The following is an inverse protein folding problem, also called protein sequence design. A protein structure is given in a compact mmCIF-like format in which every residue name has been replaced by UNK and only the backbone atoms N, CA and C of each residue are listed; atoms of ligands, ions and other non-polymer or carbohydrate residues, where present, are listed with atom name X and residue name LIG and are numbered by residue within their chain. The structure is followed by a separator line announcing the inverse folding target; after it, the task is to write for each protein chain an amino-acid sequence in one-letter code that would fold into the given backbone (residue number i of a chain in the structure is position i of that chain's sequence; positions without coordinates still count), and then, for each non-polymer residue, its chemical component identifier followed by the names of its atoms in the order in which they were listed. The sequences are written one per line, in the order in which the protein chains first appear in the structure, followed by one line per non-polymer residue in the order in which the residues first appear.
data_IF_855802404378
#
_entry.id   IF_855802404378
#
_cell.length_a   1.000
_cell.length_b   1.000
_cell.length_c   1.000
_cell.angle_alpha   90.00
_cell.angle_beta   90.00
_cell.angle_gamma   90.00
#
_symmetry.space_group_name_H-M   'P 1'
#
loop_
_entity.id
_entity.type
_entity.pdbx_description
1 polymer ?
#
# COMPACT_ATOMS: atom_id res chain seq x y z
N UNK A 1 -12.32 14.56 3.47
CA UNK A 1 -11.37 13.79 2.34
C UNK A 1 -10.07 14.41 2.71
N UNK A 2 -9.14 13.04 2.92
CA UNK A 2 -7.99 13.06 2.72
C UNK A 2 -7.38 14.30 1.65
N UNK A 3 -6.80 15.52 1.56
CA UNK A 3 -6.04 15.94 0.38
C UNK A 3 -5.10 15.34 -0.13
N UNK A 4 -5.73 14.61 -0.60
CA UNK A 4 -4.76 13.64 -1.56
C UNK A 4 -4.35 14.02 -3.21
N UNK A 5 -5.58 14.37 -3.40
CA UNK A 5 -5.24 15.62 -4.76
C UNK A 5 -4.96 16.89 -5.16
N UNK A 6 -3.83 16.84 -5.39
CA UNK A 6 -2.93 17.72 -5.69
C UNK A 6 -3.21 18.45 -7.41
N UNK A 7 -3.84 19.63 -7.11
CA UNK A 7 -4.44 20.22 -8.34
C UNK A 7 -3.09 21.27 -9.01
N UNK A 8 -2.28 20.60 -8.77
CA UNK A 8 -0.89 21.54 -9.37
C UNK A 8 -0.57 20.75 -10.37
N UNK A 9 0.14 21.33 -11.44
CA UNK A 9 0.57 20.61 -12.21
C UNK A 9 2.16 19.77 -12.36
N UNK A 10 1.93 18.31 -12.82
CA UNK A 10 2.98 17.83 -12.09
C UNK A 10 4.26 18.19 -12.77
N UNK A 11 5.64 17.93 -11.94
CA UNK A 11 6.75 18.65 -12.29
C UNK A 11 7.50 17.39 -11.47
N UNK A 12 8.34 16.41 -12.61
CA UNK A 12 9.30 15.57 -12.18
C UNK A 12 10.08 15.92 -11.08
N UNK A 13 10.61 15.20 -10.51
CA UNK A 13 11.71 15.59 -9.11
C UNK A 13 12.57 14.38 -9.70
N UNK A 14 13.83 14.78 -10.00
CA UNK A 14 14.77 13.74 -10.30
C UNK A 14 15.12 13.26 -8.89
N UNK A 15 16.23 11.88 -8.23
CA UNK A 15 16.80 11.28 -7.44
C UNK A 15 18.13 12.06 -7.28
N UNK A 16 18.88 12.24 -6.29
CA UNK A 16 20.40 12.58 -6.20
C UNK A 16 21.23 11.26 -6.70
N UNK A 17 22.04 11.68 -7.15
CA UNK A 17 23.22 11.00 -7.72
C UNK A 17 24.18 10.30 -6.15
N UNK A 18 24.10 11.34 -5.03
CA UNK A 18 24.98 11.48 -4.31
C UNK A 18 24.60 10.22 -3.03
N UNK A 19 25.63 9.46 -2.28
CA UNK A 19 25.27 8.49 -1.39
C UNK A 19 24.96 9.24 -0.19
N UNK A 20 26.08 9.92 -0.21
CA UNK A 20 26.14 10.73 1.38
C UNK A 20 24.96 10.94 2.58
N UNK A 21 24.14 11.38 1.96
CA UNK A 21 22.80 11.78 2.96
C UNK A 21 22.31 10.21 2.84
N UNK A 22 22.22 9.49 1.97
CA UNK A 22 21.64 8.06 2.28
C UNK A 22 22.43 7.43 3.42
N UNK A 23 23.42 7.48 2.92
CA UNK A 23 24.83 6.53 4.12
C UNK A 23 24.83 7.40 5.82
N UNK A 24 24.48 8.65 5.42
CA UNK A 24 24.25 9.07 7.03
C UNK A 24 23.39 9.06 8.08
N UNK A 25 22.14 8.94 6.96
CA UNK A 25 20.22 8.39 6.94
C UNK A 25 20.57 7.09 8.00
N UNK A 26 21.24 5.46 7.30
CA UNK A 26 21.49 4.87 7.34
C UNK A 26 22.46 5.00 8.88
N UNK A 27 23.62 5.33 8.92
CA UNK A 27 24.06 5.24 10.05
C UNK A 27 23.71 5.91 10.79
N UNK A 28 23.21 7.03 10.96
CA UNK A 28 22.27 7.62 12.52
C UNK A 28 21.05 7.05 12.93
N UNK A 29 20.40 5.37 12.01
CA UNK A 29 19.10 4.76 11.75
C UNK A 29 18.23 6.15 12.34
N UNK A 30 17.97 7.14 11.49
CA UNK A 30 17.45 8.04 11.19
C UNK A 30 15.78 7.98 11.24
N UNK A 31 16.02 6.50 9.82
CA UNK A 31 14.59 6.13 9.88
C UNK A 31 13.75 4.81 10.77
N UNK A 32 14.57 4.56 11.73
CA UNK A 32 13.69 3.38 13.38
C UNK A 32 13.81 4.92 13.95
N UNK A 33 14.36 5.54 14.41
CA UNK A 33 14.03 7.03 15.05
C UNK A 33 12.92 7.43 14.23
N UNK A 34 12.64 7.58 13.44
CA UNK A 34 11.28 8.42 13.02
C UNK A 34 10.09 7.72 12.85
N UNK A 35 10.32 6.02 12.27
CA UNK A 35 9.18 5.50 12.28
C UNK A 35 8.68 5.17 13.77
N UNK A 36 9.91 5.36 14.78
CA UNK A 36 8.96 5.09 16.11
C UNK A 36 8.96 6.29 16.68
N UNK A 37 8.51 7.32 16.39
CA UNK A 37 7.92 8.56 16.62
C UNK A 37 6.37 8.83 15.88
N UNK A 38 6.47 8.73 14.57
CA UNK A 38 5.27 8.96 13.91
C UNK A 38 4.54 7.11 13.19
N UNK A 39 4.97 6.50 13.42
CA UNK A 39 4.22 5.43 13.01
C UNK A 39 4.21 3.77 14.13
N UNK A 40 4.81 4.34 15.61
CA UNK A 40 4.91 3.51 16.57
C UNK A 40 5.60 2.35 16.56
N UNK A 41 6.54 2.01 15.19
CA UNK A 41 7.24 1.03 15.31
C UNK A 41 8.45 0.86 16.10
N UNK A 42 8.19 0.31 17.32
CA UNK A 42 9.33 0.14 18.51
C UNK A 42 10.35 -0.93 18.07
N UNK A 43 10.59 -1.38 17.25
CA UNK A 43 11.49 -2.65 16.77
C UNK A 43 11.29 -3.15 15.66
N UNK A 44 12.58 -3.95 15.26
CA UNK A 44 12.24 -4.45 13.47
C UNK A 44 13.68 -5.74 12.96
N UNK A 45 13.12 -6.48 12.70
CA UNK A 45 13.81 -7.37 11.98
C UNK A 45 14.04 -7.50 10.74
N UNK A 46 15.31 -8.09 10.02
CA UNK A 46 14.96 -7.91 8.69
C UNK A 46 16.09 -9.31 8.33
N UNK A 47 14.82 -10.65 7.97
CA UNK A 47 15.44 -11.82 7.91
C UNK A 47 15.83 -11.96 6.29
N UNK A 48 16.57 -13.12 6.07
CA UNK A 48 16.60 -13.68 4.54
C UNK A 48 17.59 -12.08 3.87
N UNK A 49 18.13 -11.33 4.20
CA UNK A 49 18.92 -10.53 3.79
C UNK A 49 20.00 -10.81 2.99
N UNK A 50 20.29 -12.24 3.17
CA UNK A 50 21.40 -12.73 2.11
C UNK A 50 21.16 -12.77 1.03
N UNK A 51 20.28 -13.33 0.11
CA UNK A 51 19.67 -13.36 -0.68
C UNK A 51 19.88 -11.92 -1.60
N UNK A 52 19.29 -11.31 -1.42
CA UNK A 52 19.66 -9.99 -2.10
C UNK A 52 21.41 -9.39 -1.74
N UNK A 53 21.70 -9.94 -0.53
CA UNK A 53 23.37 -9.25 -0.60
C UNK A 53 24.11 -10.21 -1.78
N UNK A 54 23.40 -11.49 -2.26
CA UNK A 54 23.89 -12.86 -2.97
C UNK A 54 23.77 -11.98 -4.92
N UNK A 55 22.72 -11.63 -4.74
CA UNK A 55 22.08 -11.14 -6.32
C UNK A 55 23.00 -9.67 -6.62
N UNK A 56 23.33 -8.99 -5.24
CA UNK A 56 24.40 -7.65 -5.77
C UNK A 56 25.61 -8.36 -5.96
N UNK A 57 26.09 -9.06 -4.76
CA UNK A 57 27.74 -9.76 -4.99
C UNK A 57 27.63 -10.70 -6.64
N UNK A 58 26.83 -10.72 -7.13
CA UNK A 58 26.85 -11.47 -8.60
C UNK A 58 26.70 -10.55 -9.37
N UNK A 59 26.64 -8.73 -9.55
CA UNK A 59 26.44 -8.12 -10.82
C UNK A 59 24.96 -8.12 -11.12
N UNK A 60 24.16 -8.29 -10.48
CA UNK A 60 22.30 -8.67 -10.74
C UNK A 60 22.22 -7.29 -10.85
N UNK A 61 21.31 -6.73 -11.89
CA UNK A 61 20.66 -5.35 -11.41
C UNK A 61 19.34 -5.83 -10.83
N UNK A 62 19.00 -5.02 -9.74
CA UNK A 62 17.86 -5.63 -8.68
C UNK A 62 16.98 -4.51 -8.60
N UNK A 63 15.36 -5.38 -8.79
CA UNK A 63 14.05 -4.52 -8.05
C UNK A 63 13.76 -5.43 -6.96
N UNK A 64 13.33 -4.37 -6.02
CA UNK A 64 12.70 -5.04 -4.51
C UNK A 64 11.58 -4.38 -4.92
N UNK A 65 10.47 -5.29 -4.62
CA UNK A 65 9.27 -4.94 -5.12
C UNK A 65 8.58 -6.03 -3.47
N UNK A 66 7.95 -4.29 -2.41
CA UNK A 66 7.46 -5.22 -1.02
C UNK A 66 5.80 -4.94 -1.19
N UNK A 67 5.28 -5.16 -0.40
CA UNK A 67 3.80 -4.93 -0.05
C UNK A 67 3.63 -4.12 0.56
N UNK A 68 2.32 -3.21 0.36
CA UNK A 68 2.38 -1.84 1.16
C UNK A 68 1.11 -1.78 1.69
N UNK A 69 1.30 -2.48 2.92
CA UNK A 69 0.17 -1.84 4.25
C UNK A 69 0.68 -0.58 4.55
N UNK A 70 1.21 -0.17 4.54
CA UNK A 70 1.30 1.15 5.52
C UNK A 70 2.38 2.25 5.04
N UNK A 71 2.06 3.77 5.05
CA UNK A 71 2.42 4.75 4.45
C UNK A 71 4.30 4.26 5.14
N UNK A 72 4.15 3.66 6.33
CA UNK A 72 5.48 3.46 6.86
C UNK A 72 6.58 2.80 5.97
N UNK A 73 6.04 1.97 5.14
CA UNK A 73 6.70 1.13 4.69
C UNK A 73 7.95 1.44 3.68
N UNK A 74 8.06 2.62 2.88
CA UNK A 74 9.27 3.15 2.37
C UNK A 74 10.61 3.78 3.39
N UNK A 75 9.92 3.89 3.91
CA UNK A 75 10.91 4.47 5.56
C UNK A 75 11.54 3.17 6.01
N UNK A 76 10.49 2.06 6.10
CA UNK A 76 10.73 0.80 6.98
C UNK A 76 11.73 0.12 5.82
N UNK A 77 12.16 -0.03 4.91
CA UNK A 77 12.99 -0.49 3.67
C UNK A 77 14.51 0.21 4.41
N UNK A 78 14.69 1.34 5.31
CA UNK A 78 15.69 1.56 5.25
C UNK A 78 16.65 0.70 5.74
N UNK A 79 16.09 -0.14 6.80
CA UNK A 79 16.74 -1.52 7.60
C UNK A 79 16.80 -2.30 6.28
N UNK A 80 16.38 -2.53 5.41
CA UNK A 80 16.85 -3.91 4.63
C UNK A 80 18.06 -3.39 4.07
N UNK A 81 18.24 -2.22 3.41
CA UNK A 81 19.07 -1.32 2.85
C UNK A 81 20.07 -0.80 3.61
N UNK A 82 20.32 -0.63 4.84
CA UNK A 82 21.44 -0.56 5.94
C UNK A 82 22.07 -2.41 6.06
N UNK A 83 20.98 -3.40 6.30
CA UNK A 83 21.65 -4.56 6.32
C UNK A 83 22.48 -5.28 5.49
N UNK A 84 21.67 -4.71 3.64
CA UNK A 84 22.52 -5.15 2.94
C UNK A 84 23.53 -4.49 2.47
N UNK A 85 24.33 -2.95 3.49
CA UNK A 85 24.92 -2.45 2.86
C UNK A 85 25.07 -1.65 2.01
N UNK A 86 23.93 -1.43 1.00
CA UNK A 86 23.60 -0.92 -0.38
C UNK A 86 22.71 0.65 -0.23
N UNK A 87 22.46 1.47 -1.16
CA UNK A 87 21.82 2.42 -1.08
C UNK A 87 20.58 2.37 -2.33
N UNK A 88 19.50 2.57 -2.44
CA UNK A 88 18.21 2.32 -3.33
C UNK A 88 17.69 3.50 -3.75
N UNK A 89 17.29 3.32 -5.45
CA UNK A 89 16.32 4.01 -5.68
C UNK A 89 15.14 3.81 -5.38
N UNK A 90 13.91 4.65 -4.83
CA UNK A 90 12.31 4.58 -4.97
C UNK A 90 11.35 5.25 -5.95
N UNK A 91 10.96 4.46 -6.37
CA UNK A 91 9.19 5.63 -6.99
C UNK A 91 8.41 5.97 -5.59
N UNK A 92 8.46 7.58 -5.83
CA UNK A 92 7.52 7.97 -4.97
C UNK A 92 6.12 9.06 -5.25
N UNK A 93 5.33 8.97 -4.37
CA UNK A 93 4.06 9.82 -5.05
C UNK A 93 4.42 11.49 -5.35
N UNK A 94 4.21 12.07 -6.43
CA UNK A 94 4.90 13.18 -6.47
C UNK A 94 3.99 14.36 -5.39
N UNK A 95 2.85 13.64 -4.80
CA UNK A 95 2.04 14.54 -3.67
C UNK A 95 2.85 14.54 -2.35
N UNK A 96 4.09 12.93 -1.96
CA UNK A 96 4.92 13.01 -0.29
C UNK A 96 6.11 14.41 -0.72
N UNK A 97 5.83 14.71 -2.81
CA UNK A 97 7.23 16.37 -2.40
C UNK A 97 6.23 17.55 -1.73
N UNK A 98 5.16 17.74 -2.09
CA UNK A 98 4.47 18.86 -2.13
C UNK A 98 3.53 18.51 -0.53
N UNK A 99 3.60 17.65 0.31
CA UNK A 99 3.57 18.01 1.90
C UNK A 99 4.25 18.57 2.77
N UNK A 100 4.92 18.70 2.62
CA UNK A 100 6.13 19.83 3.66
C UNK A 100 7.37 19.96 2.85
N UNK A 101 8.18 21.05 3.61
CA UNK A 101 9.79 21.07 3.45
C UNK A 101 10.66 19.76 3.63
N UNK A 102 10.73 19.45 4.76
CA UNK A 102 11.43 18.48 4.70
C UNK A 102 11.80 16.76 3.92
N UNK A 103 10.05 16.62 3.97
CA UNK A 103 10.27 15.22 2.91
C UNK A 103 10.35 15.61 1.32
N UNK A 104 10.15 16.96 0.59
CA UNK A 104 10.38 17.59 -0.43
C UNK A 104 11.90 17.96 -0.84
N UNK A 105 12.83 17.57 0.69
CA UNK A 105 14.25 18.18 0.69
C UNK A 105 14.90 16.47 0.48
N UNK A 106 14.61 15.85 2.33
CA UNK A 106 14.92 14.34 1.56
C UNK A 106 14.82 13.40 1.29
N UNK A 107 13.58 13.22 0.45
CA UNK A 107 12.86 12.23 -0.40
C UNK A 107 14.29 12.01 -1.57
N UNK A 108 14.97 13.11 -2.41
CA UNK A 108 15.59 13.14 -2.83
C UNK A 108 16.84 12.72 -2.87
N UNK A 109 17.14 13.09 -1.55
CA UNK A 109 18.60 13.06 -1.09
C UNK A 109 19.08 11.54 -0.30
N UNK A 110 17.62 11.16 -0.55
CA UNK A 110 17.88 9.64 -0.17
C UNK A 110 17.47 8.45 -1.10
N UNK A 111 17.22 9.07 -2.42
CA UNK A 111 17.26 8.05 -3.91
C UNK A 111 16.00 8.31 -4.32
N UNK A 112 14.91 8.54 -3.53
CA UNK A 112 13.55 8.67 -4.34
C UNK A 112 13.65 9.85 -4.84
N UNK A 113 12.48 8.99 -6.10
CA UNK A 113 12.19 10.39 -7.22
C UNK A 113 10.54 9.78 -7.98
N UNK A 114 9.75 10.96 -8.02
CA UNK A 114 8.83 11.36 -7.93
C UNK A 114 8.24 10.28 -9.16
N UNK A 115 6.98 9.83 -8.52
CA UNK A 115 6.10 9.46 -10.19
C UNK A 115 4.91 10.08 -9.88
N UNK A 116 4.42 10.53 -11.29
CA UNK A 116 2.56 11.00 -11.44
C UNK A 116 1.91 9.69 -11.43
N UNK A 117 0.85 9.52 -10.56
CA UNK A 117 0.10 8.55 -10.01
C UNK A 117 -0.75 8.61 -10.74
N UNK A 118 -1.95 9.51 -11.25
CA UNK A 118 -2.65 10.38 -12.29
C UNK A 118 -2.72 10.28 -13.65
N UNK A 119 -1.40 9.55 -13.94
CA UNK A 119 -1.41 9.73 -15.54
C UNK A 119 0.06 8.77 -16.12
N UNK A 120 -0.08 8.73 -17.39
CA UNK A 120 1.53 7.95 -17.82
C UNK A 120 2.27 8.83 -18.00
N UNK A 121 3.41 8.58 -16.50
CA UNK A 121 4.81 9.55 -16.16
C UNK A 121 5.83 8.69 -16.81
N UNK A 122 6.00 9.12 -18.29
CA UNK A 122 7.33 8.21 -18.96
C UNK A 122 8.61 8.71 -18.73
N UNK A 123 8.33 9.97 -17.89
CA UNK A 123 9.75 10.08 -17.23
C UNK A 123 9.91 9.20 -16.38
N UNK A 124 8.92 9.18 -14.96
CA UNK A 124 9.63 8.47 -14.12
C UNK A 124 9.56 6.96 -14.90
N UNK A 125 9.25 6.53 -15.69
CA UNK A 125 9.20 5.26 -16.27
C UNK A 125 10.52 4.99 -16.93
N UNK A 126 11.23 5.92 -17.52
CA UNK A 126 12.38 5.65 -18.35
C UNK A 126 13.40 5.92 -17.63
N UNK A 127 13.34 6.72 -16.31
CA UNK A 127 14.41 6.33 -15.05
C UNK A 127 14.63 5.44 -14.44
N UNK A 128 13.30 4.84 -14.15
CA UNK A 128 13.52 3.63 -13.85
C UNK A 128 14.00 2.39 -15.03
N UNK A 129 13.94 2.63 -15.56
CA UNK A 129 14.38 1.52 -16.72
C UNK A 129 15.68 1.66 -16.91
N UNK A 130 16.38 3.05 -16.83
CA UNK A 130 17.66 3.50 -16.57
C UNK A 130 18.81 3.16 -15.63
N UNK A 131 17.78 3.33 -14.30
CA UNK A 131 18.41 2.96 -13.50
C UNK A 131 18.70 1.24 -13.47
N UNK A 132 18.00 0.88 -13.51
CA UNK A 132 18.11 -0.90 -13.97
C UNK A 132 19.20 -1.31 -15.04
N UNK A 133 19.09 -0.71 -16.03
CA UNK A 133 19.95 -0.95 -16.99
C UNK A 133 21.68 -0.55 -16.75
N UNK A 134 21.79 0.71 -15.86
CA UNK A 134 22.78 0.93 -15.69
C UNK A 134 23.19 -0.17 -14.11
N UNK A 135 22.44 -0.58 -13.54
CA UNK A 135 22.76 -1.57 -12.87
C UNK A 135 23.61 -1.29 -11.16
N UNK A 136 23.62 0.06 -11.28
CA UNK A 136 24.50 0.76 -9.92
C UNK A 136 24.13 0.95 -8.61
N UNK A 137 22.54 0.61 -8.38
CA UNK A 137 22.00 0.63 -7.42
C UNK A 137 20.78 0.06 -7.65
N UNK A 138 19.85 -0.87 -6.46
CA UNK A 138 18.64 -1.50 -6.47
C UNK A 138 17.80 -0.41 -6.39
N UNK A 139 16.34 -0.54 -7.75
CA UNK A 139 15.16 -0.22 -7.29
C UNK A 139 14.02 -0.65 -6.45
N UNK A 140 13.47 0.43 -5.99
CA UNK A 140 12.18 -0.21 -5.01
C UNK A 140 11.05 0.60 -5.43
N UNK A 141 10.20 -0.50 -5.94
CA UNK A 141 8.54 -0.35 -6.50
C UNK A 141 7.99 -0.98 -5.45
N UNK A 142 6.70 -0.16 -4.89
CA UNK A 142 5.89 -0.56 -4.38
C UNK A 142 4.42 -1.35 -5.53
N UNK A 143 4.30 -2.30 -5.72
CA UNK A 143 3.41 -3.21 -6.97
C UNK A 143 1.88 -2.66 -6.87
N UNK A 144 1.60 -2.74 -5.25
CA UNK A 144 0.20 -2.42 -5.27
C UNK A 144 -0.20 -0.96 -6.04
N UNK A 145 0.53 0.00 -5.96
CA UNK A 145 0.49 1.48 -5.93
C UNK A 145 -0.23 2.34 -4.96
N UNK A 146 -1.15 1.74 -4.03
CA UNK A 146 -2.07 2.26 -2.85
C UNK A 146 -1.59 1.68 -1.55
N UNK A 147 -1.61 2.41 -0.25
CA UNK A 147 -1.87 2.09 0.83
C UNK A 147 -2.96 0.97 0.73
N UNK A 148 -3.24 -0.01 1.66
CA UNK A 148 -4.46 -0.79 1.70
C UNK A 148 -4.65 -1.18 3.41
N UNK A 149 -3.61 -0.86 4.07
CA UNK A 149 -3.63 -1.05 5.64
C UNK A 149 -4.11 -2.26 5.99
N UNK A 150 -3.85 -3.66 5.06
CA UNK A 150 -4.04 -5.14 5.38
C UNK A 150 -2.56 -5.91 5.44
N UNK A 151 -2.07 -6.20 6.05
CA UNK A 151 -0.79 -6.97 6.60
C UNK A 151 -0.53 -8.11 5.68
N UNK A 152 -1.69 -8.80 5.43
CA UNK A 152 -1.77 -10.16 5.58
C UNK A 152 -2.24 -10.46 3.66
N UNK A 153 -2.91 -9.89 3.28
CA UNK A 153 -3.21 -9.87 1.84
C UNK A 153 -3.20 -8.67 0.70
N UNK A 154 -2.62 -9.40 0.28
CA UNK A 154 -2.37 -8.26 -1.02
C UNK A 154 -3.62 -7.79 -2.14
N UNK A 155 -3.37 -6.43 -2.57
CA UNK A 155 -4.14 -6.14 -3.62
C UNK A 155 -3.45 -6.38 -4.97
N UNK A 156 -4.38 -6.34 -5.82
CA UNK A 156 -3.66 -6.48 -7.31
C UNK A 156 -2.65 -6.26 -7.68
N UNK A 157 -1.61 -6.34 -8.12
CA UNK A 157 -0.32 -6.03 -8.34
C UNK A 157 -0.44 -5.66 -9.91
N UNK A 158 0.22 -4.28 -9.97
CA UNK A 158 0.12 -2.99 -10.99
C UNK A 158 1.32 -3.75 -12.05
N UNK A 159 0.93 -3.87 -13.32
CA UNK A 159 1.72 -4.66 -14.24
C UNK A 159 3.17 -3.61 -14.86
N UNK A 160 3.07 -2.15 -13.79
CA UNK A 160 4.11 -1.18 -14.64
C UNK A 160 5.73 -2.00 -13.82
N UNK A 161 5.50 -2.82 -13.36
CA UNK A 161 6.87 -3.57 -12.72
C UNK A 161 7.66 -4.55 -13.79
N UNK A 162 6.40 -5.40 -14.01
CA UNK A 162 7.09 -6.68 -15.44
C UNK A 162 7.85 -5.66 -16.34
N UNK A 163 6.92 -4.71 -16.97
CA UNK A 163 7.18 -3.53 -18.01
C UNK A 163 8.64 -2.83 -18.00
N UNK A 164 9.17 -2.43 -16.75
CA UNK A 164 10.10 -1.87 -16.62
C UNK A 164 11.35 -3.12 -16.17
N UNK A 165 11.36 -4.08 -15.35
CA UNK A 165 12.17 -4.79 -15.66
C UNK A 165 12.51 -5.50 -16.70
N UNK A 166 11.48 -6.03 -17.64
CA UNK A 166 12.08 -6.85 -18.64
C UNK A 166 12.71 -5.48 -19.89
N UNK A 167 12.13 -4.39 -19.57
CA UNK A 167 12.76 -3.60 -20.61
C UNK A 167 14.23 -3.25 -19.83
N UNK A 168 14.34 -3.26 -19.21
CA UNK A 168 15.73 -3.17 -18.38
C UNK A 168 16.68 -4.09 -18.83
N UNK A 169 16.12 -5.63 -18.34
CA UNK A 169 16.62 -6.55 -19.04
C UNK A 169 17.05 -7.29 -20.39
N UNK A 170 16.48 -6.58 -21.01
CA UNK A 170 16.63 -6.45 -22.37
C UNK A 170 17.68 -5.79 -22.76
N UNK A 171 17.84 -4.65 -22.60
CA UNK A 171 18.98 -3.46 -22.43
C UNK A 171 20.52 -3.83 -22.03
N UNK A 172 20.18 -5.16 -20.63
CA UNK A 172 21.40 -5.61 -20.25
C UNK A 172 22.10 -6.42 -20.95
N UNK A 173 21.39 -7.49 -21.36
CA UNK A 173 21.30 -8.69 -22.22
C UNK A 173 22.39 -8.35 -23.74
N UNK A 174 21.93 -6.84 -24.19
CA UNK A 174 22.44 -6.34 -25.28
C UNK A 174 23.41 -5.71 -24.49
N UNK A 175 24.04 -5.35 -23.92
CA UNK A 175 24.97 -4.63 -23.46
C UNK A 175 26.17 -5.21 -22.85
N UNK A 176 25.98 -6.03 -21.76
CA UNK A 176 26.91 -6.60 -20.56
C UNK A 176 26.52 -8.43 -21.14
N UNK A 177 25.28 -8.77 -21.29
CA UNK A 177 24.87 -9.81 -20.84
C UNK A 177 24.31 -10.18 -19.25
N UNK A 178 24.41 -9.53 -18.64
CA UNK A 178 23.67 -8.62 -17.18
C UNK A 178 22.41 -8.95 -17.17
N UNK A 179 21.90 -9.69 -15.59
CA UNK A 179 20.58 -10.22 -15.36
C UNK A 179 19.84 -8.83 -15.05
N UNK A 180 18.61 -9.20 -14.85
CA UNK A 180 18.10 -8.41 -13.80
C UNK A 180 17.02 -9.17 -13.19
N UNK A 181 17.27 -9.39 -12.04
CA UNK A 181 16.35 -9.97 -11.00
C UNK A 181 15.18 -9.41 -9.46
N UNK A 182 14.13 -9.70 -9.67
CA UNK A 182 13.16 -9.09 -8.66
C UNK A 182 12.93 -9.54 -7.29
N UNK A 183 13.42 -9.32 -6.41
CA UNK A 183 13.25 -9.66 -5.24
C UNK A 183 11.80 -9.08 -4.35
N UNK A 184 11.24 -9.81 -4.15
CA UNK A 184 10.15 -9.88 -3.19
C UNK A 184 10.08 -9.59 -1.98
N UNK A 185 9.82 -8.67 -1.35
CA UNK A 185 10.21 -8.34 0.02
C UNK A 185 8.67 -8.32 0.96
N UNK A 186 8.32 -9.30 2.15
CA UNK A 186 7.30 -9.18 2.44
C UNK A 186 7.56 -8.20 3.79
N UNK A 187 6.87 -7.03 3.84
CA UNK A 187 6.57 -6.41 5.54
C UNK A 187 5.35 -7.14 6.05
N UNK A 188 5.75 -6.90 7.36
CA UNK A 188 4.53 -7.58 7.95
C UNK A 188 4.84 -6.69 9.60
N UNK A 189 3.82 -6.28 10.45
CA UNK A 189 3.95 -5.35 11.33
C UNK A 189 2.86 -6.20 12.55
N UNK A 190 3.50 -6.61 13.52
CA UNK A 190 3.41 -7.46 14.75
C UNK A 190 2.95 -6.31 15.61
N UNK A 191 1.94 -5.98 16.14
CA UNK A 191 1.38 -5.52 17.19
C UNK A 191 1.49 -6.48 19.13
N UNK A 192 2.42 -6.12 19.56
CA UNK A 192 2.91 -6.27 20.88
C UNK A 192 2.21 -5.50 21.82
N UNK A 193 1.33 -4.41 21.72
CA UNK A 193 0.05 -4.00 22.89
C UNK A 193 -0.73 -4.71 23.12
N UNK A 194 -1.59 -4.15 24.32
CA UNK A 194 -2.95 -4.22 24.72
C UNK A 194 -3.96 -4.23 23.68
N UNK A 195 -4.31 -4.75 22.84
CA UNK A 195 -5.26 -4.90 22.21
C UNK A 195 -6.72 -4.74 22.28
N UNK A 196 -7.08 -4.91 23.77
CA UNK A 196 -8.66 -4.68 24.63
C UNK A 196 -8.81 -3.94 25.10
N UNK A 197 -7.28 -2.68 25.39
CA UNK A 197 -7.28 -1.55 25.77
C UNK A 197 -7.34 -0.58 24.49
N UNK A 198 -6.81 -0.94 23.34
CA UNK A 198 -7.23 0.41 22.46
C UNK A 198 -8.27 -0.26 21.79
N UNK A 199 -8.66 -1.40 21.51
CA UNK A 199 -9.98 -1.48 20.76
C UNK A 199 -10.93 -0.80 21.54
N UNK A 200 -11.37 -1.04 23.06
CA UNK A 200 -11.90 -0.30 23.79
C UNK A 200 -12.30 1.67 23.35
N UNK A 201 -10.73 1.73 23.67
CA UNK A 201 -10.55 3.36 23.21
C UNK A 201 -11.48 3.65 21.97
N UNK A 202 -10.79 3.11 21.11
CA UNK A 202 -11.37 3.58 19.77
C UNK A 202 -12.71 3.21 19.43
N UNK A 203 -13.37 1.94 19.82
CA UNK A 203 -14.25 1.10 19.09
C UNK A 203 -15.49 2.47 20.60
N UNK A 204 -15.19 2.81 21.37
CA UNK A 204 -15.83 3.05 22.46
C UNK A 204 -16.49 5.01 22.07
N UNK A 205 -15.24 5.36 21.09
CA UNK A 205 -15.60 6.50 20.70
C UNK A 205 -16.19 6.48 19.36
N UNK A 206 -15.97 5.36 18.38
CA UNK A 206 -16.80 5.00 17.43
C UNK A 206 -18.66 5.49 17.34
N UNK A 207 -18.68 4.08 18.76
CA UNK A 207 -20.21 3.84 19.07
C UNK A 207 -20.45 5.07 19.75
N UNK A 208 -19.95 5.89 20.63
CA UNK A 208 -20.56 7.42 20.81
C UNK A 208 -21.16 7.96 19.54
N UNK A 209 -20.24 8.63 18.70
CA UNK A 209 -20.39 8.84 17.49
C UNK A 209 -21.41 8.48 17.25
N UNK A 210 -21.66 7.17 16.95
CA UNK A 210 -23.61 6.61 16.33
C UNK A 210 -24.17 6.76 17.40
N UNK A 211 -23.79 7.25 18.96
CA UNK A 211 -25.12 7.90 19.96
C UNK A 211 -25.33 6.64 20.17
N UNK A 212 -24.63 5.41 20.28
CA UNK A 212 -24.91 4.53 20.70
C UNK A 212 -24.23 4.48 22.10
N UNK A 213 -24.42 3.29 23.29
CA UNK A 213 -23.86 3.31 24.54
C UNK A 213 -22.96 2.28 24.51
N UNK A 214 -21.44 2.87 24.84
CA UNK A 214 -20.54 1.90 24.46
C UNK A 214 -20.64 0.25 25.71
N UNK A 215 -20.28 -0.86 24.53
CA UNK A 215 -20.81 -2.26 25.11
C UNK A 215 -18.98 -2.71 25.51
N UNK A 216 -18.65 -2.00 26.08
CA UNK A 216 -17.26 -2.21 26.58
C UNK A 216 -17.45 -3.99 27.01
N UNK A 217 -18.25 -5.00 27.41
CA UNK A 217 -18.60 -5.88 28.19
C UNK A 217 -18.65 -6.63 26.86
N UNK A 218 -19.06 -6.52 25.67
CA UNK A 218 -19.19 -7.11 24.87
C UNK A 218 -17.53 -7.77 24.13
N UNK A 219 -17.52 -8.79 23.47
CA UNK A 219 -16.34 -9.18 22.93
C UNK A 219 -15.70 -7.96 21.53
N UNK A 220 -14.37 -7.87 21.84
CA UNK A 220 -13.73 -6.78 20.32
C UNK A 220 -14.36 -7.27 19.42
N UNK A 221 -14.83 -8.83 18.74
CA UNK A 221 -15.19 -9.40 17.22
C UNK A 221 -16.68 -8.73 17.07
N UNK A 222 -17.30 -8.90 18.48
CA UNK A 222 -18.84 -8.81 18.26
C UNK A 222 -19.12 -6.83 17.81
N UNK A 223 -18.48 -5.96 18.58
CA UNK A 223 -18.14 -4.59 18.21
C UNK A 223 -17.58 -4.09 16.85
N UNK A 224 -16.81 -4.85 16.44
CA UNK A 224 -16.02 -4.73 15.09
C UNK A 224 -17.04 -5.35 14.09
N UNK A 225 -17.91 -6.32 14.58
CA UNK A 225 -18.98 -6.64 13.13
C UNK A 225 -20.29 -5.41 13.42
N UNK A 226 -20.35 -5.04 14.49
CA UNK A 226 -21.02 -4.30 14.72
C UNK A 226 -21.10 -3.04 13.78
N UNK A 227 -19.82 -2.31 14.55
CA UNK A 227 -19.64 -1.28 13.92
C UNK A 227 -19.27 -1.30 12.28
N UNK A 228 -18.66 -1.72 11.60
CA UNK A 228 -18.54 -2.38 10.11
C UNK A 228 -19.80 -2.67 9.66
N UNK A 229 -21.17 -2.99 10.05
CA UNK A 229 -22.40 -3.14 9.48
C UNK A 229 -22.97 -2.09 9.56
N UNK A 230 -22.68 -0.97 10.50
CA UNK A 230 -23.67 -0.10 10.71
C UNK A 230 -23.06 1.40 9.86
N UNK A 231 -21.30 1.39 9.61
CA UNK A 231 -20.84 1.97 8.57
C UNK A 231 -20.99 1.43 6.82
N UNK A 232 -20.88 0.18 6.88
CA UNK A 232 -21.72 -0.12 5.56
C UNK A 232 -23.17 0.25 5.34
N UNK A 233 -24.31 -0.42 6.06
CA UNK A 233 -25.78 0.24 6.10
C UNK A 233 -26.14 1.97 6.01
N UNK A 234 -25.11 2.76 6.54
CA UNK A 234 -25.01 4.18 6.65
C UNK A 234 -24.43 4.23 5.06
N UNK A 235 -23.52 3.95 4.42
CA UNK A 235 -23.29 4.18 3.28
C UNK A 235 -24.49 3.85 2.34
N UNK A 236 -24.96 2.38 2.37
CA UNK A 236 -26.32 2.09 1.14
C UNK A 236 -26.94 2.91 1.16
N UNK A 237 -27.41 3.83 2.46
CA UNK A 237 -28.80 4.74 3.20
C UNK A 237 -28.40 6.14 2.06
N UNK A 238 -27.47 6.45 2.06
CA UNK A 238 -26.56 7.22 1.41
C UNK A 238 -26.66 6.94 -0.30
N UNK A 239 -26.71 6.06 -0.70
CA UNK A 239 -26.36 5.86 -2.13
C UNK A 239 -26.99 4.80 -2.90
N UNK A 240 -28.02 4.05 -1.84
CA UNK A 240 -29.42 3.57 -2.50
C UNK A 240 -30.71 3.90 -1.85
N UNK A 241 -30.54 4.47 -1.31
CA UNK A 241 -31.54 4.95 -0.39
C UNK A 241 -32.53 4.22 1.14
N UNK A 242 -32.17 2.61 1.01
CA UNK A 242 -32.29 1.90 1.66
C UNK A 242 -31.10 0.86 2.11
N UNK A 243 -30.88 0.14 3.38
CA UNK A 243 -30.05 -0.45 3.68
C UNK A 243 -30.05 -1.66 3.01
N UNK A 244 -29.16 -2.78 2.02
CA UNK A 244 -29.29 -4.12 1.12
C UNK A 244 -29.23 -5.39 2.15
N UNK A 245 -29.74 -6.45 1.54
CA UNK A 245 -29.87 -7.24 2.23
C UNK A 245 -28.17 -8.30 1.29
N UNK A 246 -27.85 -9.22 2.13
CA UNK A 246 -26.90 -10.35 1.21
C UNK A 246 -26.22 -10.62 2.58
N UNK A 247 -25.02 -11.46 1.89
CA UNK A 247 -24.07 -11.61 2.27
C UNK A 247 -22.89 -9.99 2.83
N UNK A 248 -21.88 -9.88 3.07
CA UNK A 248 -21.01 -8.99 3.17
C UNK A 248 -20.41 -8.34 2.13
N UNK A 249 -19.83 -10.07 1.61
CA UNK A 249 -18.94 -9.25 0.47
C UNK A 249 -19.94 -9.25 -0.90
N UNK A 250 -21.13 -9.42 -1.29
CA UNK A 250 -22.18 -9.30 -2.05
C UNK A 250 -22.62 -7.67 -1.60
N UNK A 251 -22.91 -6.71 -0.57
CA UNK A 251 -23.15 -6.09 -0.67
C UNK A 251 -22.42 -4.85 -0.84
N UNK A 252 -21.16 -5.11 -0.66
CA UNK A 252 -19.87 -4.01 -0.62
C UNK A 252 -19.71 -4.22 -2.12
N UNK A 253 -19.76 -5.21 -2.89
CA UNK A 253 -19.35 -5.35 -4.34
C UNK A 253 -21.12 -4.43 -4.99
N UNK A 254 -22.22 -4.77 -4.64
CA UNK A 254 -22.57 -4.06 -5.20
C UNK A 254 -22.45 -2.62 -4.78
N UNK A 255 -21.97 -1.97 -3.77
CA UNK A 255 -22.03 -0.62 -3.33
C UNK A 255 -20.53 -0.03 -4.30
N UNK A 256 -19.71 -0.60 -4.18
CA UNK A 256 -18.93 -0.38 -5.22
C UNK A 256 -18.92 -0.40 -6.78
N UNK A 257 -19.81 -1.03 -7.23
CA UNK A 257 -20.63 -1.16 -8.82
C UNK A 257 -21.62 0.34 -8.53
N UNK A 258 -22.39 0.08 -7.97
CA UNK A 258 -23.18 1.98 -7.34
C UNK A 258 -22.15 3.21 -7.95
N UNK A 259 -21.12 2.89 -7.04
CA UNK A 259 -20.04 4.33 -7.36
C UNK A 259 -19.68 4.08 -8.37
N UNK A 260 -18.98 2.96 -8.95
CA UNK A 260 -17.67 3.11 -10.12
C UNK A 260 -19.03 3.05 -11.72
N UNK A 261 -20.06 1.99 -11.89
CA UNK A 261 -20.82 1.62 -12.72
C UNK A 261 -20.82 3.24 -13.93
N UNK A 262 -21.46 4.26 -13.18
CA UNK A 262 -21.93 5.10 -13.96
C UNK A 262 -20.53 6.00 -14.20
N UNK A 263 -19.66 6.36 -13.60
CA UNK A 263 -18.54 6.93 -14.04
C UNK A 263 -17.76 6.44 -14.84
N UNK A 264 -17.82 4.81 -15.31
CA UNK A 264 -17.10 4.26 -16.37
C UNK A 264 -18.26 4.24 -17.29
N UNK A 265 -19.28 4.47 -17.27
CA UNK A 265 -20.11 4.86 -18.52
C UNK A 265 -19.87 6.20 -19.04
N UNK A 266 -19.69 7.24 -18.19
CA UNK A 266 -19.62 8.09 -18.53
C UNK A 266 -18.19 8.97 -19.06
N UNK A 267 -17.60 8.47 -18.33
CA UNK A 267 -15.90 8.29 -18.75
C UNK A 267 -14.84 7.40 -19.59
N UNK A 268 -15.22 6.29 -19.40
CA UNK A 268 -14.58 4.95 -20.28
C UNK A 268 -15.67 4.64 -20.97
N UNK A 269 -16.69 4.39 -21.78
CA UNK A 269 -17.88 4.30 -22.98
C UNK A 269 -18.74 3.18 -22.44
N UNK A 270 -18.46 2.81 -21.40
CA UNK A 270 -18.85 1.16 -20.61
C UNK A 270 -18.35 0.92 -19.26
N UNK A 271 -19.37 0.29 -18.20
CA UNK A 271 -18.67 -0.26 -17.45
C UNK A 271 -17.75 -1.67 -16.95
N UNK A 272 -17.31 -2.07 -16.40
CA UNK A 272 -15.96 -2.18 -16.32
C UNK A 272 -15.89 -3.48 -14.62
N UNK A 273 -15.73 -4.67 -15.10
CA UNK A 273 -15.47 -5.78 -14.28
C UNK A 273 -14.06 -5.89 -13.68
N UNK A 274 -14.00 -6.56 -12.84
CA UNK A 274 -12.32 -6.85 -12.12
C UNK A 274 -12.28 -5.63 -10.74
N UNK A 275 -10.45 -5.74 -10.66
CA UNK A 275 -10.38 -5.19 -9.51
C UNK A 275 -10.54 -3.78 -9.49
N UNK A 276 -10.90 -3.44 -8.32
CA UNK A 276 -11.17 -2.16 -7.92
C UNK A 276 -9.82 -1.29 -8.24
N UNK A 277 -9.01 -1.21 -7.63
CA UNK A 277 -7.71 -0.23 -8.25
C UNK A 277 -7.20 0.24 -9.39
N UNK A 278 -7.50 -1.02 -10.13
CA UNK A 278 -7.41 -0.58 -11.51
C UNK A 278 -8.54 0.26 -12.31
N UNK A 279 -9.59 -0.33 -11.73
CA UNK A 279 -11.06 0.68 -12.53
C UNK A 279 -10.69 1.46 -12.06
N UNK A 280 -10.53 2.01 -10.63
CA UNK A 280 -9.94 3.75 -9.85
C UNK A 280 -9.14 4.51 -11.14
N UNK A 281 -7.77 3.69 -11.24
CA UNK A 281 -6.76 4.24 -11.59
C UNK A 281 -7.37 4.44 -12.91
N UNK A 282 -7.91 3.93 -14.08
CA UNK A 282 -8.55 4.09 -15.18
C UNK A 282 -9.88 5.50 -15.62
N UNK A 283 -10.06 5.55 -14.33
CA UNK A 283 -11.08 6.66 -14.26
C UNK A 283 -10.43 7.64 -13.95
N UNK A 284 -9.51 8.48 -12.74
CA UNK A 284 -8.28 9.35 -12.51
C UNK A 284 -7.68 9.53 -14.26
N UNK A 285 -7.44 9.14 -14.48
CA UNK A 285 -6.38 9.19 -15.40
C UNK A 285 -7.69 9.99 -16.69
N UNK A 286 -9.09 9.33 -17.05
CA UNK A 286 -9.60 10.65 -17.81
C UNK A 286 -10.28 11.72 -17.00
N UNK A 287 -10.22 11.57 -15.14
CA UNK A 287 -10.83 13.17 -14.91
C UNK A 287 -10.20 14.01 -14.64
N UNK A 288 -8.69 13.63 -14.20
CA UNK A 288 -7.73 14.55 -13.58
C UNK A 288 -6.75 15.54 -14.02
N UNK A 289 -6.55 15.07 -15.29
CA UNK A 289 -5.97 16.29 -16.36
C UNK A 289 -6.46 17.37 -16.62
N UNK A 290 -7.65 17.47 -17.12
CA UNK A 290 -8.68 18.62 -17.30
C UNK A 290 -8.69 19.85 -15.93
N UNK A 291 -8.92 18.85 -15.23
CA UNK A 291 -9.05 19.56 -13.67
C UNK A 291 -7.63 20.37 -13.30
N UNK A 292 -6.13 20.14 -13.66
CA UNK A 292 -5.53 20.14 -13.07
C UNK A 292 -4.78 21.26 -13.91
N UNK A 293 -5.20 20.99 -15.53
CA UNK A 293 -4.92 22.12 -16.21
C UNK A 293 -5.82 23.26 -16.58
N UNK A 294 -6.70 23.51 -15.63
CA UNK A 294 -7.70 24.46 -15.52
C UNK A 294 -8.71 24.72 -16.54
N UNK A 295 -9.13 23.52 -17.29
CA UNK A 295 -9.44 23.79 -18.29
C UNK A 295 -10.90 23.69 -18.21
N UNK A 296 -11.73 23.54 -17.26
CA UNK A 296 -13.06 23.02 -17.38
C UNK A 296 -13.65 24.47 -16.56
N UNK A 297 -14.71 24.34 -16.82
CA UNK A 297 -15.88 25.03 -15.94
C UNK A 297 -15.85 24.80 -14.52
N UNK A 298 -16.23 26.16 -13.23
CA UNK A 298 -16.40 25.55 -12.47
C UNK A 298 -17.17 24.99 -11.73
N UNK A 299 -18.72 24.57 -12.96
CA UNK A 299 -19.49 23.58 -12.64
C UNK A 299 -19.28 22.32 -12.67
N UNK A 300 -18.43 21.95 -14.05
CA UNK A 300 -17.73 20.88 -14.55
C UNK A 300 -16.62 20.74 -13.39
N UNK A 301 -16.28 20.93 -12.93
CA UNK A 301 -15.10 21.29 -11.61
C UNK A 301 -15.81 20.04 -10.33
N UNK A 302 -17.27 21.14 -9.65
CA UNK A 302 -17.82 20.43 -8.89
C UNK A 302 -18.02 19.37 -9.06
N UNK A 303 -18.63 18.97 -10.22
CA UNK A 303 -19.42 17.53 -10.82
C UNK A 303 -17.87 16.30 -10.78
N UNK A 304 -16.57 17.06 -10.95
CA UNK A 304 -15.80 16.03 -11.12
C UNK A 304 -14.85 15.81 -9.75
N UNK A 305 -15.41 16.90 -8.72
CA UNK A 305 -15.18 16.50 -7.69
C UNK A 305 -15.76 15.39 -6.89
N UNK A 306 -16.86 15.47 -6.78
CA UNK A 306 -17.97 14.52 -6.99
C UNK A 306 -17.93 12.60 -7.22
N UNK A 307 -17.13 12.85 -8.26
CA UNK A 307 -16.90 11.70 -9.62
C UNK A 307 -15.90 11.53 -8.65
N UNK A 308 -14.28 11.80 -7.78
CA UNK A 308 -13.82 11.74 -7.33
C UNK A 308 -14.06 10.83 -6.04
N UNK A 309 -14.75 11.96 -5.18
CA UNK A 309 -15.60 11.16 -3.70
C UNK A 309 -15.70 9.96 -4.26
N UNK A 310 -16.54 9.36 -4.94
CA UNK A 310 -17.00 8.24 -5.27
C UNK A 310 -15.89 7.17 -5.49
N UNK A 311 -14.72 7.78 -6.23
CA UNK A 311 -13.99 6.59 -6.52
C UNK A 311 -12.85 6.47 -5.87
N UNK A 312 -13.11 7.41 -4.90
CA UNK A 312 -12.39 7.12 -3.07
C UNK A 312 -12.86 6.44 -2.25
N UNK A 313 -14.23 6.30 -2.14
CA UNK A 313 -14.82 5.67 -1.29
C UNK A 313 -14.69 4.23 -1.73
N UNK A 314 -15.04 4.10 -3.48
CA UNK A 314 -14.98 2.70 -3.82
C UNK A 314 -13.78 1.71 -3.42
N UNK A 315 -12.84 2.63 -3.53
CA UNK A 315 -11.25 2.25 -3.16
C UNK A 315 -11.50 2.48 -1.33
N UNK A 316 -11.76 2.46 -1.11
CA UNK A 316 -12.02 2.70 0.59
C UNK A 316 -12.77 1.68 0.70
N UNK A 317 -13.49 1.28 0.69
CA UNK A 317 -14.71 0.04 0.26
C UNK A 317 -13.88 -1.22 0.16
N UNK A 318 -12.96 -1.26 -0.89
CA UNK A 318 -12.30 -2.27 -1.39
C UNK A 318 -11.41 -3.06 -0.89
N UNK A 319 -10.98 -1.62 -0.04
CA UNK A 319 -9.49 -2.16 0.93
C UNK A 319 -10.20 -3.17 2.31
N UNK A 320 -11.44 -3.11 2.94
CA UNK A 320 -11.93 -4.20 3.24
C UNK A 320 -12.04 -5.38 3.02
N UNK A 321 -11.58 -6.40 2.99
CA UNK A 321 -11.86 -7.98 2.46
C UNK A 321 -12.92 -8.71 3.34
N UNK A 322 -13.68 -9.26 3.24
CA UNK A 322 -14.82 -9.65 3.39
C UNK A 322 -14.63 -10.61 4.62
N UNK A 323 -13.87 -11.15 4.23
CA UNK A 323 -13.17 -12.72 4.59
C UNK A 323 -12.06 -12.82 5.71
N UNK A 324 -11.55 -11.25 5.55
CA UNK A 324 -10.14 -10.86 6.58
C UNK A 324 -10.27 -10.84 7.93
N UNK A 325 -11.12 -11.19 8.62
CA UNK A 325 -11.06 -11.70 10.08
C UNK A 325 -11.86 -13.12 10.17
N UNK A 326 -12.64 -13.36 9.75
CA UNK A 326 -13.02 -14.68 9.38
C UNK A 326 -11.94 -15.63 9.11
N UNK A 327 -11.05 -15.65 8.21
CA UNK A 327 -10.15 -16.92 7.37
C UNK A 327 -8.85 -16.79 9.08
N UNK A 328 -8.64 -15.99 9.46
CA UNK A 328 -7.68 -15.58 10.69
C UNK A 328 -7.72 -14.39 11.56
N UNK A 329 -9.15 -14.43 12.56
CA UNK A 329 -9.23 -13.44 13.45
C UNK A 329 -7.93 -12.95 14.87
N UNK A 330 -6.37 -12.81 14.18
CA UNK A 330 -5.68 -12.23 14.44
C UNK A 330 -5.76 -10.80 15.34
N UNK A 331 -4.76 -10.60 16.06
CA UNK A 331 -4.22 -8.90 17.05
C UNK A 331 -4.16 -8.48 15.88
N UNK A 332 -3.46 -8.17 15.22
CA UNK A 332 -3.10 -7.26 13.93
C UNK A 332 -4.26 -6.72 12.93
N UNK A 333 -4.71 -8.54 12.89
CA UNK A 333 -6.27 -7.97 11.34
C UNK A 333 -7.65 -6.96 12.08
N UNK A 334 -7.53 -7.22 13.55
CA UNK A 334 -8.63 -6.65 14.69
C UNK A 334 -8.25 -5.05 14.44
N UNK A 335 -6.67 -4.98 14.98
CA UNK A 335 -5.46 -3.53 15.03
C UNK A 335 -6.27 -3.00 13.82
N UNK A 336 -5.49 -3.36 12.52
CA UNK A 336 -5.40 -2.64 11.25
C UNK A 336 -7.26 -2.32 10.73
N UNK A 337 -8.01 -2.82 11.57
CA UNK A 337 -9.97 -2.90 10.84
C UNK A 337 -10.25 -1.87 11.83
N UNK A 338 -9.99 -1.66 12.99
CA UNK A 338 -9.96 -0.75 14.11
C UNK A 338 -9.32 0.72 13.55
N UNK A 339 -7.53 0.60 12.93
CA UNK A 339 -7.49 1.85 12.72
C UNK A 339 -7.85 2.32 11.04
N UNK A 340 -8.73 1.47 10.83
CA UNK A 340 -9.28 1.99 9.26
C UNK A 340 -10.89 2.65 9.67
N UNK A 341 -11.19 1.93 10.65
CA UNK A 341 -13.07 2.92 10.91
C UNK A 341 -12.76 4.23 11.24
N UNK A 342 -11.38 4.17 12.31
CA UNK A 342 -11.25 5.44 13.32
C UNK A 342 -10.65 6.40 11.22
N UNK A 343 -10.00 5.99 10.97
CA UNK A 343 -9.54 7.00 9.66
C UNK A 343 -10.46 7.15 8.46
N UNK A 344 -11.46 5.80 8.59
CA UNK A 344 -12.49 6.74 7.87
C UNK A 344 -13.86 7.51 8.48
N UNK A 345 -13.75 7.64 10.10
CA UNK A 345 -14.42 9.03 10.35
C UNK A 345 -13.93 9.47 10.68
N UNK A 346 -12.27 10.25 10.95
CA UNK A 346 -11.69 11.27 11.78
C UNK A 346 -10.66 12.02 10.70
N UNK A 347 -10.27 10.92 8.93
CA UNK A 347 -8.86 10.83 8.12
C UNK A 347 -7.91 10.96 8.93
N UNK A 348 -7.77 10.35 10.16
CA UNK A 348 -6.28 9.93 11.26
C UNK A 348 -6.87 8.67 11.63
N UNK A 349 -5.62 7.93 12.06
CA UNK A 349 -5.82 6.61 12.74
C UNK A 349 -4.66 7.61 13.76
N UNK A 350 -4.75 6.54 14.80
CA UNK A 350 -4.24 7.27 16.07
C UNK A 350 -2.78 6.40 16.27
N UNK A 351 -1.92 7.01 17.10
CA UNK A 351 -0.83 5.99 16.88
C UNK A 351 -0.86 5.47 18.49
N UNK A 352 -1.06 4.00 17.78
CA UNK A 352 -1.10 3.16 19.03
C UNK A 352 0.36 2.27 19.72
N UNK A 353 1.65 3.02 19.21
CA UNK A 353 3.24 1.96 19.20
C UNK A 353 2.63 0.93 19.15
N UNK A 354 3.96 -0.21 20.27
CA UNK A 354 4.29 -1.30 20.00
C UNK A 354 4.16 -2.04 18.78
N UNK A 355 4.12 -1.65 17.39
CA UNK A 355 4.64 -2.18 16.41
C UNK A 355 5.84 -2.82 16.27
N UNK A 356 6.64 -3.68 15.84
CA UNK A 356 7.43 -4.67 15.51
C UNK A 356 7.20 -5.36 13.97
N UNK A 357 8.03 -4.23 13.41
CA UNK A 357 8.32 -4.96 11.61
C UNK A 357 9.11 -5.51 11.30
N UNK A 358 9.06 -6.83 10.73
CA UNK A 358 9.49 -7.46 10.20
C UNK A 358 9.98 -7.74 8.38
N UNK A 359 10.92 -7.28 7.88
CA UNK A 359 10.95 -7.27 6.72
C UNK A 359 11.82 -8.94 5.84
N UNK A 360 10.87 -9.65 5.09
CA UNK A 360 11.58 -10.74 4.80
C UNK A 360 11.85 -10.86 3.64
N UNK A 361 13.12 -11.07 3.07
CA UNK A 361 13.50 -10.60 1.45
C UNK A 361 13.13 -11.95 0.97
N UNK A 362 12.85 -12.37 -0.12
CA UNK A 362 12.59 -13.48 -0.76
C UNK A 362 13.71 -13.83 -1.66
N UNK A 363 13.22 -15.26 -2.44
CA UNK A 363 14.45 -15.39 -3.28
C UNK A 363 13.93 -14.89 -4.87
N UNK A 364 15.19 -14.39 -5.64
CA UNK A 364 15.12 -13.87 -6.71
C UNK A 364 14.06 -14.49 -7.40
N UNK A 365 13.69 -13.68 -8.46
CA UNK A 365 12.99 -14.25 -9.77
C UNK A 365 13.59 -13.49 -10.28
N UNK A 366 14.05 -14.35 -11.85
CA UNK A 366 15.08 -14.28 -12.69
C UNK A 366 13.92 -13.02 -13.96
N UNK A 367 14.35 -12.17 -14.50
CA UNK A 367 12.98 -11.52 -15.72
C UNK A 367 13.51 -11.78 -16.63
N UNK A 368 13.01 -12.34 -17.65
CA UNK A 368 13.20 -12.72 -19.25
C UNK A 368 13.04 -11.77 -20.20
N UNK A 369 14.05 -11.54 -20.95
CA UNK A 369 14.11 -10.33 -21.79
C UNK A 369 12.83 -10.12 -22.72
N UNK A 370 11.67 -10.95 -22.96
CA UNK A 370 11.24 -11.96 -23.40
C UNK A 370 9.46 -11.80 -22.83
N UNK A 371 8.83 -10.90 -23.46
CA UNK A 371 7.24 -10.91 -23.47
C UNK A 371 6.86 -12.26 -23.90
N UNK A 372 6.22 -13.07 -23.41
CA UNK A 372 5.07 -14.63 -23.55
C UNK A 372 4.18 -13.66 -24.02
N UNK A 373 3.25 -13.43 -25.11
CA UNK A 373 2.96 -12.64 -25.60
C UNK A 373 1.07 -13.66 -25.81
N UNK A 374 1.04 -14.92 -25.37
CA UNK A 374 0.06 -16.01 -25.67
C UNK A 374 -0.54 -15.95 -24.02
N UNK A 375 -0.03 -15.30 -23.01
CA UNK A 375 -0.19 -15.43 -21.47
C UNK A 375 -0.99 -14.17 -21.28
N UNK A 376 -2.78 -14.36 -20.93
CA UNK A 376 -3.02 -13.37 -20.35
C UNK A 376 -2.20 -12.50 -19.24
N UNK A 377 -1.67 -13.28 -18.60
CA UNK A 377 -1.28 -12.32 -17.51
C UNK A 377 0.47 -12.34 -17.67
N UNK A 378 1.20 -11.71 -16.87
CA UNK A 378 3.06 -11.82 -17.17
C UNK A 378 3.19 -13.06 -16.13
N UNK A 379 3.97 -14.51 -16.21
CA UNK A 379 4.38 -14.95 -15.64
C UNK A 379 5.11 -14.86 -14.33
N UNK A 380 5.82 -13.43 -14.74
CA UNK A 380 6.97 -12.82 -13.87
C UNK A 380 5.97 -12.34 -12.56
N UNK A 381 5.00 -11.71 -13.19
CA UNK A 381 4.01 -10.80 -12.19
C UNK A 381 3.06 -12.03 -11.01
N UNK A 382 2.82 -13.30 -11.84
CA UNK A 382 2.28 -14.30 -10.86
C UNK A 382 2.85 -14.93 -10.05
N UNK A 383 4.01 -14.76 -11.12
CA UNK A 383 5.04 -15.79 -9.83
C UNK A 383 5.29 -14.66 -8.37
N UNK A 384 5.59 -13.29 -8.60
CA UNK A 384 5.65 -12.75 -7.59
C UNK A 384 4.94 -12.38 -6.64
N UNK A 385 2.98 -12.50 -7.08
CA UNK A 385 1.83 -12.33 -6.59
C UNK A 385 2.18 -13.47 -6.30
N UNK A 386 2.22 -14.81 -6.16
CA UNK A 386 2.07 -15.96 -5.60
C UNK A 386 3.06 -15.92 -4.55
N UNK A 387 4.63 -15.79 -4.96
CA UNK A 387 5.63 -15.45 -3.79
C UNK A 387 5.17 -14.67 -2.68
N UNK A 388 5.00 -13.45 -3.12
CA UNK A 388 4.70 -12.44 -1.90
C UNK A 388 3.52 -12.64 -1.08
N UNK A 389 2.46 -13.11 -1.50
CA UNK A 389 1.75 -13.53 -0.49
C UNK A 389 1.61 -15.14 0.12
N UNK A 390 2.16 -16.11 -0.71
CA UNK A 390 2.76 -17.21 0.39
C UNK A 390 3.35 -16.56 1.66
N UNK A 391 4.49 -15.90 1.37
CA UNK A 391 5.46 -15.19 2.49
C UNK A 391 4.78 -14.09 3.56
N UNK A 392 3.81 -13.18 3.00
CA UNK A 392 2.63 -12.66 4.08
C UNK A 392 1.95 -14.00 5.05
N UNK A 393 1.34 -14.75 4.02
CA UNK A 393 0.82 -15.81 4.47
C UNK A 393 1.77 -16.70 6.04
N UNK A 394 2.87 -16.94 5.75
CA UNK A 394 3.98 -17.45 6.94
C UNK A 394 3.90 -16.12 8.00
N UNK A 395 4.29 -14.97 7.11
CA UNK A 395 4.39 -14.03 8.79
C UNK A 395 2.82 -13.58 9.08
N UNK A 396 1.89 -13.86 8.53
CA UNK A 396 0.94 -13.79 9.46
C UNK A 396 0.45 -14.79 10.43
N UNK A 397 1.17 -16.01 9.95
CA UNK A 397 1.26 -17.39 11.22
C UNK A 397 1.55 -17.02 12.36
N UNK A 398 2.86 -16.00 12.19
CA UNK A 398 3.32 -15.18 13.42
C UNK A 398 2.27 -14.22 14.58
N UNK A 399 0.99 -13.89 13.78
CA UNK A 399 0.45 -12.84 14.52
C UNK A 399 -0.70 -13.86 15.57
N UNK A 400 -0.44 -13.75 16.90
CA UNK A 400 -1.17 -14.48 17.90
C UNK A 400 -3.07 -14.07 17.81
N UNK A 401 -3.54 -15.07 17.62
CA UNK A 401 -5.15 -15.18 17.62
C UNK A 401 -5.73 -14.48 19.12
N UNK A 402 -6.60 -13.60 18.52
CA UNK A 402 -7.40 -12.73 19.38
C UNK A 402 -7.83 -13.44 20.99
N UNK A 403 -8.44 -14.92 20.52
CA UNK A 403 -8.74 -15.71 21.75
C UNK A 403 -7.83 -16.12 22.51
N UNK A 404 -6.88 -16.58 22.05
CA UNK A 404 -5.23 -16.99 22.66
C UNK A 404 -5.24 -15.61 23.41
N UNK A 405 -4.87 -14.22 22.96
CA UNK A 405 -4.49 -13.66 23.77
C UNK A 405 -5.37 -13.33 25.21
N UNK A 406 -6.46 -13.99 25.00
CA UNK A 406 -7.92 -13.61 26.12
C UNK A 406 -7.59 -14.30 26.78
N UNK A 407 -7.47 -16.21 26.91
CA UNK A 407 -6.88 -16.82 27.18
C UNK A 407 -5.52 -16.71 28.43
N UNK A 408 -4.91 -16.44 27.50
CA UNK A 408 -3.39 -15.95 28.53
C UNK A 408 -3.94 -14.47 29.58
N UNK A 409 -4.41 -13.98 29.43
CA UNK A 409 -4.78 -12.96 30.24
C UNK A 409 -5.58 -13.03 31.62
N UNK A 410 -6.29 -14.46 31.01
CA UNK A 410 -7.56 -15.26 32.20
C UNK A 410 -6.74 -16.04 32.92
N UNK A 411 -5.51 -16.63 32.76
CA UNK A 411 -4.92 -17.63 33.46
C UNK A 411 -4.30 -16.85 34.52
N UNK A 412 -4.28 -17.03 35.59
CA UNK A 412 -3.43 -16.37 36.78
C UNK A 412 -2.45 -17.00 36.87
N UNK A 413 -1.20 -15.65 37.41
CA UNK A 413 0.06 -16.29 37.07
C UNK A 413 0.58 -16.88 38.70
#
# INVERSE_FOLDING_TARGET
MQDIIIEKPYKFVPPSNGTFWSSLFQRFNVHGWWLRRTEGVVSSEVRHVERLKASLQAGHSVMMTPNHCRTADPLAMGWVTKEAGCHVYAMASWHLFNQDWFSRWAIPKVGGFSVNREGVDRQAINLAIDVLSAAERPLVIFPEGAVTRTNDRLHALLDGVAFIARTAAKRRAKRDGGKVVIHPVAIKYLFGGDIKQHADEVLSEIEQRFSWRPRRQCSIDDRVAKVGKALLCLKELEYFGETQQGDLATRMQRLIDRLLNPLEQRWLGGARGGDVVPRVKNLRIQIMPDMILGKITPEEREQRWDDLADIYLAQQISCYPPDYLVERPSVDRYLETIERFEEDLTDKARLHGHLHCILDVGEPIEVSSHRDRKAEVDPVMSELEQRLQGMLDQLGAESPLLDEVAAQAASPS
#
